data_IF_411772944536
#
_entry.id   IF_411772944536
#
_cell.length_a   1.000
_cell.length_b   1.000
_cell.length_c   1.000
_cell.angle_alpha   90.00
_cell.angle_beta   90.00
_cell.angle_gamma   90.00
#
_symmetry.space_group_name_H-M   'P 1'
#
loop_
_entity.id
_entity.type
_entity.pdbx_description
1 polymer ?
#
# COMPACT_ATOMS: atom_id res chain seq x y z
N UNK A 1 -6.78 8.54 96.30
CA UNK A 1 -7.90 8.82 94.98
C UNK A 1 -7.61 9.13 94.23
N UNK A 2 -6.19 9.76 93.79
CA UNK A 2 -5.92 10.75 92.83
C UNK A 2 -5.45 10.10 91.24
N UNK A 3 -4.74 8.82 91.41
CA UNK A 3 -4.70 8.46 90.01
C UNK A 3 -5.92 8.30 89.66
N UNK A 4 -6.76 7.90 89.59
CA UNK A 4 -8.05 7.19 88.62
C UNK A 4 -8.21 8.92 88.45
N UNK A 5 -8.05 9.64 88.23
CA UNK A 5 -8.65 10.92 88.13
C UNK A 5 -7.41 11.53 86.78
N UNK A 6 -6.18 11.02 86.90
CA UNK A 6 -4.86 11.60 85.99
C UNK A 6 -5.34 10.73 84.68
N UNK A 7 -5.34 9.27 85.06
CA UNK A 7 -5.91 8.54 84.16
C UNK A 7 -6.89 8.61 83.04
N UNK A 8 -7.75 9.55 83.57
CA UNK A 8 -9.26 9.85 83.24
C UNK A 8 -8.54 11.43 81.97
N UNK A 9 -8.12 11.72 82.72
CA UNK A 9 -7.18 13.00 82.15
C UNK A 9 -6.50 12.87 80.89
N UNK A 10 -5.76 12.09 81.23
CA UNK A 10 -4.70 11.02 80.20
C UNK A 10 -5.60 10.52 78.98
N UNK A 11 -6.39 9.90 79.25
CA UNK A 11 -7.22 9.06 78.34
C UNK A 11 -8.06 9.94 77.42
N UNK A 12 -8.61 11.01 77.63
CA UNK A 12 -9.38 12.71 77.18
C UNK A 12 -8.35 12.85 76.14
N UNK A 13 -6.83 13.71 76.50
CA UNK A 13 -6.24 14.08 75.95
C UNK A 13 -5.59 12.90 74.99
N UNK A 14 -5.48 11.83 75.26
CA UNK A 14 -4.66 11.07 73.95
C UNK A 14 -5.86 11.08 72.86
N UNK A 15 -6.88 10.27 73.20
CA UNK A 15 -8.45 10.83 72.32
C UNK A 15 -8.59 11.59 71.12
N UNK A 16 -8.40 13.09 72.10
CA UNK A 16 -8.31 14.49 71.46
C UNK A 16 -7.04 14.48 69.88
N UNK A 17 -6.13 13.83 71.11
CA UNK A 17 -5.05 13.75 69.61
C UNK A 17 -4.87 12.55 68.73
N UNK A 18 -5.89 11.86 68.78
CA UNK A 18 -6.07 10.71 67.50
C UNK A 18 -6.92 11.41 66.72
N UNK A 19 -8.15 12.05 67.78
CA UNK A 19 -9.17 12.72 67.05
C UNK A 19 -8.30 13.89 66.05
N UNK A 20 -7.80 14.71 66.06
CA UNK A 20 -7.12 15.25 65.74
C UNK A 20 -6.07 14.92 64.71
N UNK A 21 -5.77 13.97 64.35
CA UNK A 21 -4.52 13.64 63.90
C UNK A 21 -5.61 12.54 62.41
N UNK A 22 -6.80 11.65 63.20
CA UNK A 22 -7.35 11.56 61.54
C UNK A 22 -8.25 12.44 60.99
N UNK A 23 -8.48 13.13 61.72
CA UNK A 23 -9.30 14.47 61.11
C UNK A 23 -8.09 15.33 59.92
N UNK A 24 -6.78 15.12 60.14
CA UNK A 24 -5.84 16.16 59.74
C UNK A 24 -5.48 15.22 58.39
N UNK A 25 -5.56 13.82 58.12
CA UNK A 25 -5.37 12.24 57.66
C UNK A 25 -6.80 12.47 56.66
N UNK A 26 -7.54 12.98 57.56
CA UNK A 26 -8.68 12.94 56.32
C UNK A 26 -9.12 13.98 55.15
N UNK A 27 -8.59 14.92 56.06
CA UNK A 27 -8.65 16.52 55.23
C UNK A 27 -7.64 16.43 54.17
N UNK A 28 -6.38 15.77 54.18
CA UNK A 28 -5.20 15.65 53.28
C UNK A 28 -5.71 14.81 52.63
N UNK A 29 -6.41 13.47 52.72
CA UNK A 29 -7.03 12.40 51.35
C UNK A 29 -7.90 13.33 50.65
N UNK A 30 -9.18 13.96 51.42
CA UNK A 30 -10.09 15.17 50.36
C UNK A 30 -9.29 16.06 49.59
N UNK A 31 -8.38 16.62 49.83
CA UNK A 31 -7.77 17.83 49.17
C UNK A 31 -7.02 16.72 47.76
N UNK A 32 -6.46 16.06 48.10
CA UNK A 32 -5.54 15.05 47.13
C UNK A 32 -7.01 14.31 46.24
N UNK A 33 -7.80 14.03 46.77
CA UNK A 33 -9.19 13.12 45.64
C UNK A 33 -9.76 14.32 45.07
N UNK A 34 -9.68 15.87 45.74
CA UNK A 34 -10.46 17.20 44.91
C UNK A 34 -9.26 17.72 43.76
N UNK A 35 -8.26 17.44 44.18
CA UNK A 35 -7.00 17.46 42.69
C UNK A 35 -7.52 16.74 41.57
N UNK A 36 -7.02 15.81 42.26
CA UNK A 36 -6.99 14.21 41.27
C UNK A 36 -8.48 14.48 40.31
N UNK A 37 -9.58 14.68 41.06
CA UNK A 37 -11.03 15.00 40.03
C UNK A 37 -10.60 16.58 39.49
N UNK A 38 -10.33 17.35 39.28
CA UNK A 38 -9.41 18.49 38.59
C UNK A 38 -8.82 18.52 37.62
N UNK A 39 -8.06 17.60 37.64
CA UNK A 39 -6.88 16.99 36.54
C UNK A 39 -7.80 15.69 35.65
N UNK A 40 -8.72 14.97 36.36
CA UNK A 40 -9.37 14.25 35.56
C UNK A 40 -10.58 15.06 34.78
N UNK A 41 -11.00 16.30 35.46
CA UNK A 41 -11.92 17.18 34.03
C UNK A 41 -11.29 17.60 33.41
N UNK A 42 -10.11 18.14 33.68
CA UNK A 42 -9.53 19.09 32.79
C UNK A 42 -8.82 17.92 31.38
N UNK A 43 -8.28 17.01 31.70
CA UNK A 43 -7.72 15.76 30.85
C UNK A 43 -8.86 15.21 30.05
N UNK A 44 -10.56 15.21 30.63
CA UNK A 44 -11.48 14.72 29.91
C UNK A 44 -11.60 16.00 28.78
N UNK A 45 -11.84 17.33 29.40
CA UNK A 45 -11.95 18.30 28.28
C UNK A 45 -10.88 18.51 27.17
N UNK A 46 -9.89 18.46 27.34
CA UNK A 46 -8.37 18.23 26.16
C UNK A 46 -8.96 16.78 25.13
N UNK A 47 -9.44 15.61 26.02
CA UNK A 47 -9.88 14.79 25.30
C UNK A 47 -10.86 14.99 24.07
N UNK A 48 -11.80 15.16 24.59
CA UNK A 48 -13.07 15.94 23.54
C UNK A 48 -12.85 17.09 22.56
N UNK A 49 -11.54 18.30 23.20
CA UNK A 49 -11.38 19.20 22.25
C UNK A 49 -9.98 18.48 20.92
N UNK A 50 -9.47 17.18 21.32
CA UNK A 50 -8.69 16.42 20.17
C UNK A 50 -9.82 15.59 19.47
N UNK A 51 -10.30 15.34 20.27
CA UNK A 51 -11.98 14.12 19.53
C UNK A 51 -12.38 15.18 18.45
N UNK A 52 -12.96 16.13 18.96
CA UNK A 52 -13.54 17.32 17.67
C UNK A 52 -12.69 17.87 16.53
N UNK A 53 -10.94 17.92 16.94
CA UNK A 53 -10.02 18.42 15.71
C UNK A 53 -9.98 17.21 15.37
N UNK A 54 -9.81 15.88 15.59
CA UNK A 54 -9.73 14.55 14.60
C UNK A 54 -10.58 14.37 13.79
N UNK A 55 -12.24 14.48 14.36
CA UNK A 55 -13.60 14.75 13.94
C UNK A 55 -13.30 15.27 12.48
N UNK A 56 -13.31 17.01 12.79
CA UNK A 56 -12.43 17.55 11.41
C UNK A 56 -11.94 17.61 10.67
N UNK A 57 -10.39 17.03 10.96
CA UNK A 57 -9.48 16.78 10.31
C UNK A 57 -9.90 15.89 9.44
N UNK A 58 -10.63 14.56 9.81
CA UNK A 58 -10.93 13.02 9.14
C UNK A 58 -11.72 13.67 7.86
N UNK A 59 -13.16 14.80 8.20
CA UNK A 59 -13.67 15.57 7.37
C UNK A 59 -13.20 15.86 5.83
N UNK A 60 -12.43 17.33 6.59
CA UNK A 60 -10.97 17.45 5.67
C UNK A 60 -10.30 16.69 4.70
N UNK A 61 -9.52 15.73 5.32
CA UNK A 61 -9.39 14.83 4.78
C UNK A 61 -9.84 13.69 3.41
N UNK A 62 -11.19 13.69 3.92
CA UNK A 62 -12.00 12.61 2.89
C UNK A 62 -12.50 13.74 1.64
N UNK A 63 -13.19 15.04 2.34
CA UNK A 63 -13.63 16.36 1.01
C UNK A 63 -12.18 16.19 0.04
N UNK A 64 -10.46 16.32 0.62
CA UNK A 64 -10.04 16.33 -0.30
C UNK A 64 -9.28 15.03 -0.76
N UNK A 65 -9.92 13.92 -0.49
CA UNK A 65 -9.22 12.55 -1.60
C UNK A 65 -10.77 12.59 -2.16
N UNK A 66 -11.38 13.13 -2.26
CA UNK A 66 -13.15 13.39 -2.99
C UNK A 66 -12.58 13.87 -4.91
N UNK A 67 -12.25 15.17 -4.09
CA UNK A 67 -11.71 16.42 -4.90
C UNK A 67 -10.07 15.65 -6.03
N UNK A 68 -9.16 15.00 -5.34
CA UNK A 68 -8.13 14.03 -5.81
C UNK A 68 -8.62 13.46 -6.93
N UNK A 69 -9.60 12.12 -6.34
CA UNK A 69 -10.39 11.26 -7.40
C UNK A 69 -11.09 11.80 -8.19
N UNK A 70 -11.85 12.84 -7.72
CA UNK A 70 -12.72 13.75 -9.05
C UNK A 70 -11.23 14.27 -9.87
N UNK A 71 -10.55 14.74 -10.19
CA UNK A 71 -8.95 15.46 -10.51
C UNK A 71 -8.86 14.41 -11.48
N UNK A 72 -7.87 12.97 -10.75
CA UNK A 72 -7.82 12.22 -11.56
C UNK A 72 -8.79 11.49 -12.74
N UNK A 73 -10.04 11.32 -12.68
CA UNK A 73 -11.13 10.75 -13.30
C UNK A 73 -11.07 11.92 -14.57
N UNK A 74 -10.92 13.20 -14.28
CA UNK A 74 -11.44 14.26 -15.21
C UNK A 74 -9.98 14.13 -16.05
N UNK A 75 -8.81 13.61 -15.60
CA UNK A 75 -7.32 13.52 -16.02
C UNK A 75 -7.38 12.73 -17.53
N UNK A 76 -7.88 11.48 -16.66
CA UNK A 76 -7.72 9.56 -17.22
C UNK A 76 -8.45 9.87 -18.55
N UNK A 77 -10.16 10.68 -18.19
CA UNK A 77 -10.76 10.76 -19.46
C UNK A 77 -10.84 11.47 -20.46
N UNK A 78 -9.66 12.67 -20.20
CA UNK A 78 -9.38 13.94 -20.71
C UNK A 78 -8.39 13.05 -22.03
N UNK A 79 -7.53 11.88 -21.23
CA UNK A 79 -6.53 11.09 -21.53
C UNK A 79 -7.59 9.96 -22.27
N UNK A 80 -8.84 9.91 -21.88
CA UNK A 80 -9.30 8.66 -22.68
C UNK A 80 -9.68 8.35 -24.30
N UNK A 81 -9.97 9.84 -24.45
CA UNK A 81 -10.42 10.15 -26.09
C UNK A 81 -9.11 9.51 -26.60
N UNK A 82 -8.01 9.22 -26.14
CA UNK A 82 -7.02 8.02 -26.99
C UNK A 82 -6.49 7.16 -26.81
N UNK A 83 -7.34 6.30 -25.77
CA UNK A 83 -7.21 5.17 -25.06
C UNK A 83 -8.17 4.46 -23.96
N UNK A 84 -9.31 4.82 -24.51
CA UNK A 84 -10.71 3.84 -23.93
C UNK A 84 -10.63 2.44 -24.80
N UNK A 85 -9.70 1.67 -23.67
CA UNK A 85 -9.71 -0.37 -24.29
C UNK A 85 -11.00 -0.09 -22.81
N UNK A 86 -12.19 -0.49 -23.57
CA UNK A 86 -13.18 -1.16 -22.79
C UNK A 86 -12.99 -2.58 -22.67
N UNK A 87 -13.08 -2.73 -21.56
CA UNK A 87 -13.47 -3.96 -20.79
C UNK A 87 -13.72 -4.89 -21.65
N UNK A 88 -13.67 -5.34 -23.04
CA UNK A 88 -14.14 -6.11 -23.57
C UNK A 88 -14.11 -7.77 -23.66
N UNK A 89 -14.67 -8.57 -22.61
CA UNK A 89 -14.50 -9.84 -22.90
C UNK A 89 -12.98 -10.53 -22.45
N UNK A 90 -12.46 -11.45 -21.28
CA UNK A 90 -11.50 -11.92 -21.28
C UNK A 90 -11.39 -13.18 -21.99
N UNK A 91 -11.71 -13.30 -23.70
CA UNK A 91 -12.08 -14.82 -24.21
C UNK A 91 -10.74 -14.46 -25.28
N UNK A 92 -10.50 -13.33 -25.51
CA UNK A 92 -9.13 -13.26 -26.69
C UNK A 92 -7.75 -12.87 -26.75
N UNK A 93 -7.71 -12.77 -25.17
CA UNK A 93 -5.94 -12.93 -24.12
C UNK A 93 -6.09 -13.48 -24.21
N UNK A 94 -4.42 -14.31 -25.08
CA UNK A 94 -4.13 -15.42 -24.86
C UNK A 94 -2.89 -15.35 -23.93
N UNK A 95 -2.51 -16.11 -22.72
CA UNK A 95 -1.39 -15.94 -21.69
C UNK A 95 0.01 -15.20 -22.31
N UNK A 96 0.52 -14.85 -21.85
CA UNK A 96 2.09 -14.29 -22.77
C UNK A 96 2.73 -15.81 -22.83
N UNK A 97 2.62 -17.06 -22.27
CA UNK A 97 3.46 -18.02 -22.23
C UNK A 97 2.85 -18.73 -23.21
N UNK A 98 1.68 -18.52 -23.61
CA UNK A 98 0.78 -19.47 -24.82
C UNK A 98 1.24 -18.50 -26.25
N UNK A 99 1.20 -17.58 -25.88
CA UNK A 99 1.93 -16.85 -27.33
C UNK A 99 3.13 -17.40 -27.31
N UNK A 100 3.84 -17.34 -26.53
CA UNK A 100 5.72 -17.53 -26.65
C UNK A 100 5.68 -19.16 -27.07
N UNK A 101 5.38 -20.20 -26.45
CA UNK A 101 4.92 -21.33 -26.83
C UNK A 101 4.84 -21.86 -28.61
N UNK A 102 3.39 -20.97 -28.70
CA UNK A 102 3.46 -20.97 -30.49
C UNK A 102 4.57 -20.66 -31.37
N UNK A 103 4.86 -19.38 -30.73
CA UNK A 103 6.07 -18.35 -31.26
C UNK A 103 7.14 -19.95 -31.61
N UNK A 104 7.69 -20.96 -30.14
CA UNK A 104 8.85 -21.64 -30.20
C UNK A 104 8.64 -22.62 -31.29
N UNK A 105 7.24 -23.25 -31.57
CA UNK A 105 7.26 -24.28 -32.40
C UNK A 105 7.80 -24.13 -33.94
N UNK A 106 8.46 -23.14 -33.93
CA UNK A 106 9.07 -22.31 -35.34
C UNK A 106 10.40 -22.40 -35.19
N UNK A 107 10.78 -22.57 -33.51
CA UNK A 107 12.60 -22.68 -32.94
C UNK A 107 12.71 -23.88 -32.46
N UNK A 108 12.86 -25.47 -32.65
CA UNK A 108 13.50 -26.86 -31.87
C UNK A 108 14.66 -26.53 -31.20
N UNK A 109 14.88 -27.25 -30.31
CA UNK A 109 15.54 -26.54 -28.90
C UNK A 109 16.06 -25.35 -28.34
N UNK A 110 14.50 -24.36 -27.77
CA UNK A 110 14.68 -23.41 -27.42
C UNK A 110 13.52 -23.40 -26.43
N UNK A 111 14.25 -23.29 -25.47
CA UNK A 111 12.95 -23.63 -23.84
C UNK A 111 12.31 -22.14 -23.55
N UNK A 112 11.09 -21.40 -22.66
CA UNK A 112 10.88 -20.52 -22.34
C UNK A 112 12.15 -19.88 -21.11
N UNK A 113 12.86 -20.87 -20.43
CA UNK A 113 14.14 -20.25 -19.80
C UNK A 113 14.91 -19.81 -20.78
N UNK A 114 15.04 -20.04 -21.81
CA UNK A 114 16.23 -19.86 -22.82
C UNK A 114 15.79 -18.62 -23.16
N UNK A 115 14.30 -18.24 -23.45
CA UNK A 115 14.01 -16.65 -23.87
C UNK A 115 14.27 -15.57 -23.02
N UNK A 116 13.83 -15.73 -21.61
CA UNK A 116 13.75 -14.88 -20.62
C UNK A 116 15.25 -15.09 -19.96
N UNK A 117 16.06 -16.15 -20.27
CA UNK A 117 17.54 -15.69 -19.87
C UNK A 117 18.38 -14.24 -20.11
N UNK A 118 18.80 -14.11 -19.03
CA UNK A 118 20.49 -12.65 -19.73
C UNK A 118 21.04 -13.41 -20.68
N UNK A 119 21.04 -14.20 -20.77
CA UNK A 119 22.85 -14.45 -21.79
C UNK A 119 22.44 -14.21 -23.09
N UNK A 120 23.25 -13.64 -23.60
CA UNK A 120 23.60 -12.66 -24.97
C UNK A 120 23.83 -13.83 -25.98
N UNK A 121 23.34 -14.91 -25.96
CA UNK A 121 24.03 -15.75 -27.25
C UNK A 121 23.37 -15.73 -28.92
N UNK A 122 24.29 -15.47 -29.66
CA UNK A 122 23.79 -15.17 -30.77
C UNK A 122 22.64 -15.85 -31.61
N UNK A 123 21.90 -16.97 -31.59
CA UNK A 123 21.76 -18.03 -31.68
C UNK A 123 20.20 -18.01 -31.26
N UNK A 124 19.89 -17.41 -29.95
CA UNK A 124 18.88 -16.91 -28.84
C UNK A 124 17.86 -15.47 -29.50
N UNK A 125 18.77 -14.70 -30.03
CA UNK A 125 18.15 -13.44 -30.81
C UNK A 125 17.14 -13.48 -31.45
N UNK A 126 17.17 -14.46 -32.92
CA UNK A 126 16.19 -14.53 -32.99
C UNK A 126 14.22 -15.28 -32.94
N UNK A 127 14.81 -16.21 -31.96
CA UNK A 127 13.92 -16.48 -31.20
C UNK A 127 13.39 -16.02 -30.26
N UNK A 128 13.68 -15.06 -29.47
CA UNK A 128 13.24 -13.63 -28.75
C UNK A 128 12.54 -12.24 -29.20
N UNK A 129 13.48 -11.75 -29.89
CA UNK A 129 12.67 -11.24 -31.08
C UNK A 129 11.33 -11.46 -31.62
N UNK A 130 10.72 -12.70 -32.31
CA UNK A 130 9.99 -13.15 -32.66
C UNK A 130 9.24 -13.55 -31.47
N UNK A 131 9.46 -14.25 -30.47
CA UNK A 131 8.66 -13.66 -29.08
C UNK A 131 8.44 -12.61 -28.44
N UNK A 132 9.15 -11.47 -28.67
CA UNK A 132 8.30 -9.80 -28.40
C UNK A 132 7.88 -9.25 -29.18
N UNK A 133 7.81 -9.71 -30.37
CA UNK A 133 7.12 -9.51 -31.62
C UNK A 133 5.62 -10.15 -31.60
N UNK A 134 5.50 -11.23 -31.67
CA UNK A 134 4.64 -12.19 -30.89
C UNK A 134 3.32 -11.42 -30.07
N UNK A 135 4.28 -11.01 -28.32
CA UNK A 135 3.24 -11.00 -27.66
C UNK A 135 3.43 -8.99 -27.91
N UNK A 136 3.73 -8.16 -28.69
CA UNK A 136 3.54 -7.27 -28.91
C UNK A 136 2.17 -7.10 -29.34
N UNK A 137 1.83 -8.10 -30.81
CA UNK A 137 0.90 -8.30 -31.57
C UNK A 137 -0.18 -8.30 -31.33
N UNK A 138 -0.42 -9.51 -30.35
CA UNK A 138 -1.47 -10.61 -29.47
C UNK A 138 -1.95 -9.59 -28.06
N UNK A 139 -0.77 -8.74 -27.59
CA UNK A 139 -1.39 -8.17 -26.75
C UNK A 139 -1.37 -6.61 -26.71
N UNK A 140 -1.92 -6.05 -26.93
CA UNK A 140 -2.24 -4.57 -27.67
C UNK A 140 -2.20 -3.49 -25.53
N UNK A 141 -2.62 -4.70 -24.93
CA UNK A 141 -3.04 -4.13 -23.44
C UNK A 141 -1.73 -4.44 -22.76
N UNK A 142 -0.18 -4.58 -23.28
CA UNK A 142 1.26 -4.45 -22.44
C UNK A 142 2.06 -3.42 -23.54
N UNK A 143 2.05 -2.49 -22.32
CA UNK A 143 3.60 -1.36 -22.92
C UNK A 143 4.72 -2.04 -23.07
N UNK A 144 5.10 -1.62 -24.18
CA UNK A 144 6.55 -1.62 -24.24
C UNK A 144 7.53 -2.27 -22.70
N UNK A 145 7.61 -1.19 -21.74
CA UNK A 145 7.88 -1.56 -20.86
C UNK A 145 7.68 -2.21 -19.89
N UNK A 146 6.95 -3.03 -20.10
CA UNK A 146 5.83 -4.02 -19.43
C UNK A 146 6.26 -5.43 -20.11
N UNK A 147 6.78 -5.61 -21.26
CA UNK A 147 6.78 -6.41 -22.47
C UNK A 147 8.04 -6.16 -21.85
N UNK A 148 9.06 -5.47 -22.05
CA UNK A 148 10.96 -5.78 -21.33
C UNK A 148 11.01 -6.62 -20.06
N UNK A 149 10.07 -5.90 -19.28
CA UNK A 149 10.27 -6.66 -17.70
C UNK A 149 10.32 -7.68 -18.13
N UNK A 150 9.15 -8.29 -18.77
CA UNK A 150 8.63 -9.70 -18.63
C UNK A 150 10.27 -10.69 -19.46
N UNK A 151 10.45 -9.86 -20.21
CA UNK A 151 11.23 -10.70 -21.04
C UNK A 151 13.38 -10.65 -20.53
N UNK A 152 12.90 -9.78 -19.84
CA UNK A 152 14.19 -9.11 -18.52
C UNK A 152 15.19 -8.16 -19.76
N UNK A 153 14.50 -7.39 -20.75
CA UNK A 153 14.92 -6.49 -21.25
C UNK A 153 14.98 -5.12 -21.37
N UNK A 154 15.76 -3.94 -21.72
CA UNK A 154 15.33 -2.71 -21.65
C UNK A 154 14.46 -2.47 -23.22
N UNK A 155 13.05 -1.53 -22.44
CA UNK A 155 11.89 -0.94 -23.46
C UNK A 155 12.51 -0.80 -25.00
N UNK A 156 13.55 -0.05 -25.04
CA UNK A 156 14.20 -0.06 -26.37
C UNK A 156 14.68 -1.09 -27.34
N UNK A 157 14.85 -1.99 -26.70
CA UNK A 157 15.38 -3.56 -27.55
C UNK A 157 14.08 -3.56 -27.93
N UNK A 158 12.97 -3.66 -27.31
CA UNK A 158 11.66 -3.84 -27.65
C UNK A 158 11.03 -3.44 -28.84
N UNK A 159 11.36 -1.76 -28.59
CA UNK A 159 11.10 -0.53 -29.57
C UNK A 159 11.77 -0.83 -30.64
N UNK A 160 12.50 -1.37 -31.04
CA UNK A 160 13.73 -2.21 -31.86
C UNK A 160 13.05 -2.80 -32.80
N UNK A 161 13.14 -4.10 -32.10
CA UNK A 161 12.38 -5.38 -32.57
C UNK A 161 11.20 -5.03 -32.92
N UNK A 162 9.59 -4.40 -32.77
CA UNK A 162 8.84 -3.73 -33.42
C UNK A 162 8.81 -3.30 -34.36
N UNK A 163 9.55 -2.24 -34.16
CA UNK A 163 9.99 -1.18 -35.78
C UNK A 163 10.26 -1.85 -36.54
N UNK A 164 11.52 -2.87 -36.70
CA UNK A 164 11.93 -3.29 -37.73
C UNK A 164 11.00 -4.51 -38.43
N UNK A 165 10.11 -3.69 -39.72
CA UNK A 165 9.14 -4.53 -40.39
C UNK A 165 9.88 -6.28 -41.17
N UNK A 166 9.36 -6.97 -40.88
CA UNK A 166 10.10 -8.37 -41.14
C UNK A 166 11.09 -8.80 -42.74
N UNK A 167 12.24 -8.02 -42.40
CA UNK A 167 13.19 -8.76 -43.72
C UNK A 167 13.62 -9.90 -43.13
N UNK A 168 13.32 -11.29 -43.82
CA UNK A 168 13.29 -12.95 -43.43
C UNK A 168 12.35 -13.26 -42.39
N UNK A 169 11.70 -14.53 -43.09
CA UNK A 169 11.72 -15.25 -44.82
C UNK A 169 11.15 -16.58 -44.65
N UNK A 170 10.42 -16.54 -44.79
CA UNK A 170 9.93 -17.98 -45.71
C UNK A 170 10.92 -18.20 -46.93
N UNK A 171 11.87 -18.52 -47.10
CA UNK A 171 12.39 -19.28 -48.15
C UNK A 171 11.60 -20.34 -48.30
N UNK A 172 11.10 -20.03 -49.29
CA UNK A 172 10.44 -21.60 -50.05
C UNK A 172 11.95 -22.07 -50.80
N UNK A 173 12.48 -23.34 -50.31
CA UNK A 173 13.70 -24.07 -51.24
C UNK A 173 13.81 -25.04 -52.21
N UNK A 174 12.20 -25.10 -52.72
CA UNK A 174 12.12 -25.10 -53.88
C UNK A 174 11.57 -24.12 -55.13
N UNK A 175 12.45 -23.47 -55.97
CA UNK A 175 12.51 -22.89 -56.95
C UNK A 175 13.86 -23.49 -57.86
N UNK A 176 13.46 -24.20 -58.81
CA UNK A 176 14.64 -24.37 -59.62
C UNK A 176 13.87 -24.46 -60.96
#
# INVERSE_FOLDING_TARGET
>A
MTERSELARQKRHYGAVRERLARSATAGRSVLIAELEGQLAELASDNDAKARRIAALEFDLADAEARLLAQAQVLLSSRGDADAVEDVCDRDNPAVEEIVAGVLENFPGVTWEDIISVRRDRWLVKPRHACMRAVYERRSDLSLSRIGRIFRRDHTTVLQVVRKPGAEGTRDPDRN
#
